data_IF_884416183439
#
_entry.id   IF_884416183439
#
_cell.length_a   1.000
_cell.length_b   1.000
_cell.length_c   1.000
_cell.angle_alpha   90.00
_cell.angle_beta   90.00
_cell.angle_gamma   90.00
#
_symmetry.space_group_name_H-M   'P 1'
#
loop_
_entity.id
_entity.type
_entity.pdbx_description
1 polymer ?
#
# COMPACT_ATOMS: atom_id res chain seq x y z
N UNK A 1 -5.89 -8.64 -21.83
CA UNK A 1 -5.21 -7.12 -22.61
C UNK A 1 -5.83 -6.57 -21.43
N UNK A 2 -5.00 -6.06 -20.52
CA UNK A 2 -4.82 -5.20 -18.98
C UNK A 2 -4.77 -4.38 -20.17
N UNK A 3 -6.05 -3.09 -19.96
CA UNK A 3 -5.49 -1.37 -20.39
C UNK A 3 -4.97 -0.95 -19.02
N UNK A 4 -3.99 -0.78 -19.10
CA UNK A 4 -2.81 -0.25 -17.93
C UNK A 4 -3.64 1.91 -18.66
N UNK A 5 -4.26 2.51 -17.09
CA UNK A 5 -4.65 3.65 -17.46
C UNK A 5 -3.74 4.62 -18.68
N UNK A 6 -4.47 5.41 -19.13
CA UNK A 6 -3.56 6.78 -20.24
C UNK A 6 -2.84 7.41 -19.49
N UNK A 7 -1.17 7.23 -19.48
CA UNK A 7 -0.59 8.50 -19.51
C UNK A 7 -0.52 9.83 -20.58
N UNK A 8 -1.30 10.74 -20.19
CA UNK A 8 -1.04 11.57 -21.24
C UNK A 8 -0.19 12.24 -20.80
N UNK A 9 1.02 12.43 -21.64
CA UNK A 9 2.13 13.29 -21.39
C UNK A 9 1.80 14.50 -21.96
N UNK A 10 1.98 15.88 -21.21
CA UNK A 10 1.87 16.95 -21.64
C UNK A 10 2.62 17.51 -21.34
N UNK A 11 4.03 18.06 -22.57
CA UNK A 11 5.08 19.39 -22.14
C UNK A 11 4.45 20.25 -21.81
N UNK A 12 4.90 20.83 -20.60
CA UNK A 12 4.59 22.07 -20.09
C UNK A 12 4.64 22.21 -18.75
N UNK A 13 4.70 22.14 -17.71
CA UNK A 13 4.67 22.63 -16.70
C UNK A 13 3.44 22.39 -15.68
N UNK A 14 2.56 21.34 -15.63
CA UNK A 14 1.79 20.93 -15.07
C UNK A 14 1.65 19.75 -14.33
N UNK A 15 1.55 19.76 -12.77
CA UNK A 15 1.45 18.46 -12.07
C UNK A 15 0.57 17.51 -12.89
N UNK A 16 1.39 16.20 -13.30
CA UNK A 16 0.25 15.42 -13.69
C UNK A 16 -0.54 14.85 -12.40
N UNK A 17 -1.25 14.97 -12.71
CA UNK A 17 -2.55 14.28 -11.14
C UNK A 17 -1.85 12.93 -11.56
N UNK A 18 -1.76 12.74 -10.10
CA UNK A 18 -1.62 10.89 -9.44
C UNK A 18 -3.07 10.34 -9.61
N UNK A 19 -3.01 9.24 -10.95
CA UNK A 19 -3.54 8.40 -11.58
C UNK A 19 -3.78 6.67 -10.63
N UNK A 20 -4.16 6.42 -10.26
CA UNK A 20 -4.38 4.94 -9.37
C UNK A 20 -4.94 3.64 -10.65
N UNK A 21 -4.51 3.03 -10.98
CA UNK A 21 -4.81 1.65 -11.95
C UNK A 21 -6.50 1.39 -11.27
N UNK A 22 -7.41 0.80 -11.95
CA UNK A 22 -8.86 0.38 -12.01
C UNK A 22 -8.38 -0.76 -10.44
N UNK A 23 -9.74 -0.98 -10.40
CA UNK A 23 -9.82 -1.84 -9.50
C UNK A 23 -10.10 -3.08 -10.05
N UNK A 24 -9.71 -4.00 -9.69
CA UNK A 24 -10.08 -5.59 -10.25
C UNK A 24 -10.83 -6.24 -9.00
N UNK A 25 -12.38 -6.75 -9.54
CA UNK A 25 -13.64 -7.19 -8.62
C UNK A 25 -13.65 -8.53 -9.04
N UNK A 26 -13.92 -9.78 -7.75
CA UNK A 26 -14.45 -10.48 -8.17
C UNK A 26 -15.57 -10.83 -9.43
N UNK A 27 -16.42 -10.22 -9.72
CA UNK A 27 -17.41 -10.32 -10.92
C UNK A 27 -16.90 -10.25 -11.98
N UNK A 28 -15.84 -10.21 -12.25
CA UNK A 28 -14.40 -10.06 -13.48
C UNK A 28 -14.60 -11.49 -13.74
N UNK A 29 -14.05 -12.27 -12.69
CA UNK A 29 -14.09 -13.83 -12.67
C UNK A 29 -15.11 -14.86 -12.51
N UNK A 30 -16.67 -14.42 -13.17
CA UNK A 30 -17.40 -14.88 -12.97
C UNK A 30 -18.25 -15.35 -11.66
N UNK A 31 -17.21 -14.59 -10.31
CA UNK A 31 -17.57 -14.71 -9.09
C UNK A 31 -16.59 -16.12 -8.61
N UNK A 32 -16.06 -16.61 -9.24
CA UNK A 32 -14.99 -17.86 -8.99
C UNK A 32 -13.81 -17.28 -8.42
N UNK A 33 -14.08 -17.40 -6.91
CA UNK A 33 -12.97 -17.28 -5.88
C UNK A 33 -11.28 -17.36 -6.43
N UNK A 34 -11.27 -18.69 -6.67
CA UNK A 34 -9.85 -19.58 -7.08
C UNK A 34 -9.45 -18.35 -7.86
N UNK A 35 -10.42 -18.03 -9.21
CA UNK A 35 -9.80 -17.31 -10.29
C UNK A 35 -9.15 -16.05 -9.95
N UNK A 36 -10.12 -15.42 -9.61
CA UNK A 36 -9.93 -14.28 -8.38
C UNK A 36 -8.76 -14.14 -7.88
N UNK A 37 -8.58 -14.81 -6.67
CA UNK A 37 -7.17 -14.89 -5.98
C UNK A 37 -5.90 -15.07 -7.07
N UNK A 38 -5.64 -15.83 -8.09
CA UNK A 38 -4.70 -16.16 -8.54
C UNK A 38 -4.16 -14.61 -10.14
N UNK A 39 -5.59 -14.59 -10.24
CA UNK A 39 -4.89 -12.97 -10.63
C UNK A 39 -4.35 -12.04 -10.06
N UNK A 40 -5.30 -11.73 -8.63
CA UNK A 40 -5.16 -10.81 -7.11
C UNK A 40 -3.54 -10.80 -7.19
N UNK A 41 -2.97 -12.23 -7.33
CA UNK A 41 -1.73 -12.68 -6.82
C UNK A 41 -0.81 -12.54 -8.08
N UNK A 42 -1.65 -12.53 -9.20
CA UNK A 42 -0.65 -12.55 -10.33
C UNK A 42 0.19 -10.57 -10.56
N UNK A 43 -0.95 -9.82 -10.06
CA UNK A 43 -0.42 -8.09 -10.29
C UNK A 43 0.27 -8.05 -9.06
N UNK A 44 0.07 -8.66 -7.38
CA UNK A 44 0.98 -8.73 -6.78
C UNK A 44 2.31 -9.12 -6.98
N UNK A 45 2.64 -10.47 -7.76
CA UNK A 45 4.12 -11.06 -7.89
C UNK A 45 4.58 -9.76 -9.19
N UNK A 46 3.96 -9.29 -10.08
CA UNK A 46 4.48 -8.36 -10.80
C UNK A 46 5.08 -7.50 -10.04
N UNK A 47 4.64 -6.88 -9.02
CA UNK A 47 4.29 -5.26 -8.70
C UNK A 47 5.42 -5.15 -7.30
N UNK A 48 5.67 -6.28 -6.80
CA UNK A 48 6.50 -6.78 -5.43
C UNK A 48 8.05 -7.65 -5.45
N UNK A 49 7.53 -8.54 -6.15
CA UNK A 49 8.51 -9.97 -6.41
C UNK A 49 9.18 -9.38 -7.73
N UNK A 50 8.89 -9.07 -9.25
CA UNK A 50 9.64 -8.94 -9.97
C UNK A 50 10.16 -7.63 -9.82
N UNK A 51 9.07 -6.41 -9.97
CA UNK A 51 9.41 -5.26 -10.41
C UNK A 51 10.18 -4.49 -9.10
N UNK A 52 9.63 -4.89 -8.20
CA UNK A 52 9.64 -4.16 -6.75
C UNK A 52 9.51 -2.15 -6.64
N UNK A 53 8.77 -1.90 -6.04
CA UNK A 53 8.65 -0.75 -5.74
C UNK A 53 9.98 0.29 -5.38
N UNK A 54 9.67 1.85 -5.35
CA UNK A 54 11.11 2.61 -5.12
C UNK A 54 10.17 3.06 -4.01
N UNK A 55 10.63 3.32 -2.59
CA UNK A 55 10.23 4.45 -1.72
C UNK A 55 11.14 5.44 -1.84
N UNK A 56 11.32 6.89 -2.63
CA UNK A 56 12.07 7.44 -2.50
C UNK A 56 13.45 6.93 -2.81
N UNK A 57 13.83 6.82 -4.12
CA UNK A 57 15.13 5.88 -4.56
C UNK A 57 15.14 4.98 -3.77
N UNK A 58 14.56 4.44 -2.61
CA UNK A 58 14.91 2.97 -1.91
C UNK A 58 14.44 1.83 -2.31
N UNK A 59 14.74 0.95 -2.88
CA UNK A 59 14.35 0.16 -3.51
C UNK A 59 13.53 -1.01 -2.34
N UNK A 60 12.52 -1.39 -2.20
CA UNK A 60 12.19 -1.80 -1.20
C UNK A 60 12.30 -3.67 -0.95
N UNK A 61 12.58 -3.87 0.13
CA UNK A 61 12.74 -5.61 0.72
C UNK A 61 11.33 -6.26 0.22
N UNK A 62 11.13 -7.65 0.50
CA UNK A 62 10.05 -7.88 0.81
C UNK A 62 9.64 -9.04 1.41
N UNK A 63 9.27 -9.13 2.75
CA UNK A 63 9.02 -10.30 3.84
C UNK A 63 8.12 -11.39 3.22
N UNK A 64 8.99 -12.27 2.86
CA UNK A 64 8.62 -13.85 1.91
C UNK A 64 7.74 -14.67 2.57
N UNK A 65 8.65 -15.03 4.05
CA UNK A 65 8.04 -15.87 4.98
C UNK A 65 7.49 -15.48 6.32
N UNK A 66 7.21 -16.56 6.90
CA UNK A 66 6.16 -18.08 6.70
C UNK A 66 5.39 -17.74 4.71
N UNK A 67 5.40 -18.56 4.18
CA UNK A 67 4.01 -18.75 3.30
C UNK A 67 2.86 -19.32 4.21
N UNK A 68 2.23 -18.05 3.42
CA UNK A 68 0.65 -18.64 3.52
C UNK A 68 -0.29 -18.99 2.28
N UNK A 69 -0.75 -20.34 2.13
CA UNK A 69 -1.42 -21.03 0.85
C UNK A 69 -0.30 -21.19 -0.24
N UNK A 70 1.39 -21.08 -0.12
CA UNK A 70 2.31 -21.12 -1.10
C UNK A 70 2.60 -19.71 -1.46
N UNK A 71 1.75 -18.45 -0.66
CA UNK A 71 2.07 -17.23 -1.27
C UNK A 71 3.09 -16.10 -0.65
N UNK A 72 3.58 -15.42 -0.64
CA UNK A 72 4.09 -14.41 0.23
C UNK A 72 3.23 -13.74 1.55
N UNK A 73 4.38 -13.88 2.51
CA UNK A 73 3.61 -13.32 4.25
C UNK A 73 2.69 -11.74 3.53
N UNK A 74 3.63 -11.31 2.79
CA UNK A 74 3.66 -9.94 2.53
C UNK A 74 2.38 -9.33 1.58
N UNK A 75 1.90 -10.75 0.67
CA UNK A 75 0.59 -10.78 0.17
C UNK A 75 -0.29 -10.88 1.08
N UNK A 76 -0.29 -12.13 2.03
CA UNK A 76 -0.77 -11.44 2.73
C UNK A 76 -1.68 -10.98 3.62
N UNK A 77 -0.64 -10.01 3.86
CA UNK A 77 -0.97 -9.05 4.82
C UNK A 77 -1.52 -7.93 4.21
N UNK A 78 -1.69 -8.05 2.43
CA UNK A 78 -2.01 -6.99 1.54
C UNK A 78 -3.85 -7.36 1.23
N UNK A 79 -3.92 -8.65 1.45
CA UNK A 79 -4.93 -8.76 1.36
C UNK A 79 -5.94 -9.69 2.13
N UNK A 80 -5.54 -9.73 3.61
CA UNK A 80 -6.40 -10.29 4.33
C UNK A 80 -6.45 -9.76 5.85
N UNK A 81 -7.62 -9.61 6.38
CA UNK A 81 -7.66 -8.76 7.57
C UNK A 81 -8.39 -9.95 8.75
N UNK A 82 -8.10 -9.30 9.92
CA UNK A 82 -8.46 -9.91 11.16
C UNK A 82 -7.16 -9.22 12.70
N UNK A 83 -7.74 -9.61 13.18
CA UNK A 83 -6.94 -9.40 14.98
C UNK A 83 -5.96 -10.23 15.11
N UNK A 84 -5.89 -11.43 14.90
CA UNK A 84 -4.94 -12.50 15.26
C UNK A 84 -4.67 -12.69 13.95
N UNK A 85 -3.50 -13.53 13.65
CA UNK A 85 -2.83 -13.73 12.73
C UNK A 85 -3.34 -14.99 12.15
N UNK A 86 -3.53 -16.00 12.94
CA UNK A 86 -4.24 -17.50 13.02
C UNK A 86 -5.99 -17.16 12.56
N UNK A 87 -6.31 -15.96 12.11
CA UNK A 87 -7.73 -15.73 12.31
C UNK A 87 -7.97 -14.55 11.02
N UNK A 88 -7.11 -14.37 10.08
CA UNK A 88 -7.09 -13.30 9.11
C UNK A 88 -8.01 -14.11 7.92
N UNK A 89 -9.26 -13.33 7.64
CA UNK A 89 -9.78 -13.98 6.33
C UNK A 89 -9.54 -12.65 5.10
N UNK A 90 -9.51 -13.42 3.92
CA UNK A 90 -9.50 -12.63 2.62
C UNK A 90 -10.41 -11.50 3.01
N UNK A 91 -10.50 -10.13 2.25
CA UNK A 91 -10.54 -8.96 2.25
C UNK A 91 -10.94 -8.26 1.27
N UNK A 92 -12.20 -8.42 0.62
CA UNK A 92 -12.59 -8.00 -1.04
C UNK A 92 -12.05 -6.69 -1.48
N UNK A 93 -11.88 -5.71 -0.15
CA UNK A 93 -11.95 -4.13 -0.86
C UNK A 93 -10.19 -4.39 -0.87
N UNK A 94 -9.84 -5.22 0.22
CA UNK A 94 -8.04 -4.82 -0.26
C UNK A 94 -7.28 -5.74 -1.27
N UNK A 95 -8.40 -6.70 -1.79
CA UNK A 95 -7.83 -7.44 -2.69
C UNK A 95 -8.16 -6.96 -4.15
N UNK A 96 -9.68 -6.26 -4.65
CA UNK A 96 -9.89 -5.50 -5.06
C UNK A 96 -8.73 -4.42 -5.39
N UNK A 97 -7.83 -3.69 -4.75
CA UNK A 97 -6.97 -2.50 -4.73
C UNK A 97 -5.97 -3.37 -5.10
N UNK A 98 -5.35 -3.98 -4.99
CA UNK A 98 -3.92 -4.72 -5.05
C UNK A 98 -2.71 -4.21 -5.98
N UNK A 99 -3.31 -3.56 -7.31
CA UNK A 99 -2.49 -2.53 -8.05
C UNK A 99 -2.01 -1.23 -7.25
N UNK A 100 -2.87 -0.98 -6.51
CA UNK A 100 -2.60 0.70 -5.54
C UNK A 100 -1.47 0.94 -4.90
N UNK A 101 -1.08 -0.02 -4.12
CA UNK A 101 0.30 -0.09 -3.32
C UNK A 101 1.23 0.45 -3.90
N UNK A 102 1.71 0.03 -5.28
CA UNK A 102 3.13 0.56 -5.68
C UNK A 102 3.21 1.31 -6.56
N UNK A 103 2.05 1.79 -7.29
CA UNK A 103 2.17 3.20 -7.79
C UNK A 103 2.13 4.54 -6.36
N UNK A 104 1.26 4.27 -5.45
CA UNK A 104 1.41 5.01 -4.26
C UNK A 104 3.05 5.05 -3.66
N UNK A 105 3.37 4.21 -3.38
CA UNK A 105 5.15 4.16 -3.32
C UNK A 105 5.99 4.79 -4.15
N UNK A 106 5.78 4.18 -5.26
CA UNK A 106 6.79 4.77 -6.23
C UNK A 106 6.37 6.72 -6.72
N UNK A 107 5.78 6.88 -6.13
CA UNK A 107 5.28 8.36 -6.40
C UNK A 107 4.80 9.10 -4.72
N UNK A 108 5.65 8.32 -3.87
CA UNK A 108 5.48 9.33 -2.22
C UNK A 108 5.96 10.55 -2.66
N UNK A 109 7.01 11.01 -3.51
CA UNK A 109 7.24 12.33 -3.66
C UNK A 109 5.96 13.21 -4.01
N UNK A 110 4.93 12.43 -4.58
CA UNK A 110 3.75 13.56 -4.75
C UNK A 110 2.89 14.47 -3.96
N UNK A 111 2.76 15.30 -4.22
CA UNK A 111 2.25 16.71 -3.06
C UNK A 111 0.58 15.91 -2.90
N UNK A 112 -0.03 15.42 -3.44
CA UNK A 112 -1.46 15.12 -3.24
C UNK A 112 -1.36 13.76 -2.50
N UNK A 113 0.16 12.99 -2.15
CA UNK A 113 0.41 12.20 -1.25
C UNK A 113 0.83 12.59 0.13
N UNK A 114 0.13 12.46 1.46
CA UNK A 114 0.43 12.81 2.85
C UNK A 114 1.93 11.27 3.15
N UNK A 115 2.75 11.63 3.34
CA UNK A 115 3.54 10.66 3.47
C UNK A 115 4.69 11.29 5.35
N UNK A 116 4.53 10.61 6.09
CA UNK A 116 4.99 10.77 7.65
C UNK A 116 5.23 9.58 8.04
N UNK A 117 6.25 10.40 9.47
CA UNK A 117 6.99 8.50 9.90
C UNK A 117 6.58 8.76 11.41
N UNK A 118 5.72 7.72 11.47
CA UNK A 118 5.64 7.35 12.94
C UNK A 118 6.31 5.90 13.71
N UNK A 119 6.43 6.47 15.19
CA UNK A 119 7.46 5.91 16.12
C UNK A 119 6.29 4.76 17.00
N UNK A 120 6.08 3.29 16.88
CA UNK A 120 5.25 2.42 17.82
C UNK A 120 5.94 1.54 18.47
N UNK A 121 5.65 2.13 19.99
CA UNK A 121 6.36 1.22 20.46
C UNK A 121 5.76 0.16 21.30
N UNK A 122 5.53 -1.80 21.18
CA UNK A 122 5.05 -2.27 21.43
C UNK A 122 5.78 -3.61 22.08
N UNK A 123 4.57 -4.68 22.80
CA UNK A 123 5.67 -5.89 23.42
C UNK A 123 6.94 -6.39 22.27
N UNK A 124 7.16 -6.19 21.35
CA UNK A 124 7.99 -6.73 20.86
C UNK A 124 8.86 -5.48 20.19
N UNK A 125 9.01 -4.19 20.79
CA UNK A 125 10.03 -3.26 20.70
C UNK A 125 9.37 -1.98 19.66
N UNK A 126 10.42 -1.14 19.62
CA UNK A 126 10.00 0.03 18.61
C UNK A 126 9.58 -0.15 17.21
N UNK A 127 8.65 -0.20 16.83
CA UNK A 127 8.46 0.09 15.21
C UNK A 127 8.58 0.95 14.59
N UNK A 128 9.48 1.36 13.34
CA UNK A 128 9.07 2.45 12.94
C UNK A 128 8.79 2.29 11.55
N UNK A 129 7.43 3.04 11.19
CA UNK A 129 6.16 2.49 10.13
C UNK A 129 6.52 4.14 9.22
N UNK A 130 6.19 4.30 7.98
CA UNK A 130 6.32 5.25 6.88
C UNK A 130 4.84 4.86 6.64
N UNK A 131 4.14 6.15 6.55
CA UNK A 131 2.74 5.97 6.13
C UNK A 131 2.52 7.30 5.42
N UNK A 132 1.79 6.65 4.01
CA UNK A 132 1.69 7.03 2.81
C UNK A 132 0.25 7.09 2.37
N UNK A 133 -0.40 8.02 2.79
CA UNK A 133 -1.97 8.31 2.57
C UNK A 133 -2.19 9.17 1.51
N UNK A 134 -2.89 8.39 0.60
CA UNK A 134 -4.05 8.97 -0.35
C UNK A 134 -5.48 9.48 -0.15
N UNK A 135 -5.47 10.92 0.48
CA UNK A 135 -6.54 11.22 0.97
C UNK A 135 -7.59 11.27 -0.13
N UNK A 136 -7.85 11.21 -0.80
CA UNK A 136 -8.91 11.49 -1.97
C UNK A 136 -9.58 10.21 -2.27
N UNK A 137 -9.16 8.85 -1.98
CA UNK A 137 -9.19 7.74 -2.30
C UNK A 137 -9.59 7.23 -0.48
N UNK A 138 -9.14 7.55 0.19
CA UNK A 138 -9.35 7.36 1.53
C UNK A 138 -8.28 5.99 2.24
N UNK A 139 -6.98 5.60 1.03
CA UNK A 139 -5.92 5.06 0.92
C UNK A 139 -4.95 5.03 1.81
N UNK A 140 -4.58 4.38 2.92
CA UNK A 140 -3.73 4.30 3.30
C UNK A 140 -2.16 2.96 3.11
N UNK A 141 -1.14 3.09 2.73
CA UNK A 141 -0.14 2.14 2.43
C UNK A 141 1.05 2.24 4.01
N UNK A 142 0.90 1.31 4.43
CA UNK A 142 2.21 1.29 5.45
C UNK A 142 3.06 0.12 4.99
N UNK A 143 4.26 1.13 5.49
CA UNK A 143 5.81 0.62 5.29
C UNK A 143 6.51 0.41 6.72
N UNK A 144 7.41 -0.63 6.71
CA UNK A 144 8.30 -0.89 7.91
C UNK A 144 9.39 -0.53 7.58
N UNK A 145 9.80 0.37 8.40
CA UNK A 145 11.60 1.01 8.20
C UNK A 145 12.51 0.07 9.18
N UNK A 146 13.02 -0.78 8.18
CA UNK A 146 14.23 -1.48 9.18
C UNK A 146 15.16 -1.29 9.34
N UNK A 147 15.43 0.29 8.91
CA UNK A 147 16.83 0.84 9.36
C UNK A 147 18.15 0.45 7.78
N UNK A 148 18.41 -0.33 7.67
CA UNK A 148 18.96 -1.39 6.18
C UNK A 148 18.00 -1.25 5.07
N UNK A 149 16.89 -1.41 5.52
CA UNK A 149 15.68 -1.62 4.12
C UNK A 149 14.22 -1.42 4.43
N UNK A 150 13.16 -0.95 3.86
CA UNK A 150 12.07 -0.86 4.34
C UNK A 150 11.25 -2.13 3.37
N UNK A 151 10.18 -2.54 3.84
CA UNK A 151 9.58 -3.38 3.68
C UNK A 151 7.74 -2.69 3.55
N UNK A 152 7.19 -3.55 2.67
CA UNK A 152 5.91 -3.00 2.16
C UNK A 152 5.07 -3.56 3.60
N UNK A 153 4.03 -3.58 4.64
CA UNK A 153 3.82 -3.90 6.09
C UNK A 153 2.13 -4.36 5.46
N UNK A 154 1.32 -3.12 5.30
CA UNK A 154 0.01 -3.35 4.88
C UNK A 154 -0.48 -2.39 3.78
N UNK A 155 -1.64 -2.59 3.45
CA UNK A 155 -2.60 -1.15 2.87
C UNK A 155 -4.22 -1.81 2.64
N UNK A 156 -4.68 -0.59 2.76
CA UNK A 156 -6.25 -0.89 3.04
C UNK A 156 -7.07 0.24 2.90
N UNK A 157 -8.40 0.53 2.85
CA UNK A 157 -8.97 1.58 2.73
C UNK A 157 -9.46 1.99 4.12
N UNK A 158 -9.40 3.30 4.38
CA UNK A 158 -9.51 4.49 5.68
C UNK A 158 -10.89 4.56 6.12
N UNK A 159 -11.54 4.36 7.42
CA UNK A 159 -13.18 4.62 7.57
C UNK A 159 -12.58 6.13 8.12
N UNK A 160 -13.79 6.78 8.11
CA UNK A 160 -14.08 8.66 8.44
C UNK A 160 -13.30 8.37 10.23
N UNK A 161 -13.46 7.49 10.92
CA UNK A 161 -13.03 8.16 12.20
C UNK A 161 -11.39 7.97 12.22
N UNK A 162 -10.90 6.83 11.32
CA UNK A 162 -9.54 6.67 11.29
C UNK A 162 -8.80 7.88 10.57
N UNK A 163 -9.36 8.30 9.31
CA UNK A 163 -8.61 9.33 8.64
C UNK A 163 -8.85 10.61 9.73
N UNK A 164 -9.57 11.16 10.14
CA UNK A 164 -9.90 12.25 11.34
C UNK A 164 -8.09 12.37 11.84
N UNK A 165 -7.94 11.31 12.25
CA UNK A 165 -6.78 10.73 13.54
C UNK A 165 -5.61 10.35 12.86
N UNK A 166 -5.47 10.33 11.56
CA UNK A 166 -4.92 10.20 10.40
C UNK A 166 -3.97 11.72 10.08
N UNK A 167 -5.02 12.17 9.82
CA UNK A 167 -4.73 13.60 9.17
C UNK A 167 -4.44 14.43 10.52
N UNK A 168 -4.67 14.50 11.81
CA UNK A 168 -4.17 14.46 12.82
C UNK A 168 -2.47 14.63 12.96
N UNK A 169 -2.90 13.15 13.49
CA UNK A 169 -1.09 12.83 13.21
C UNK A 169 -0.14 13.26 12.04
N UNK A 170 -0.60 13.50 11.08
CA UNK A 170 0.05 14.13 9.96
C UNK A 170 0.59 15.77 9.77
N UNK A 171 -0.67 16.38 10.29
CA UNK A 171 -0.53 18.27 10.71
C UNK A 171 0.88 18.06 12.27
N UNK A 172 0.42 17.03 13.05
CA UNK A 172 1.46 17.30 14.19
C UNK A 172 2.94 17.07 13.41
N UNK A 173 2.91 15.91 12.65
CA UNK A 173 4.33 15.39 12.06
C UNK A 173 5.16 16.69 11.58
N UNK A 174 4.31 17.59 10.31
CA UNK A 174 4.65 18.64 9.48
C UNK A 174 4.94 19.47 10.51
N UNK A 175 4.30 19.81 11.51
CA UNK A 175 4.53 20.99 12.55
C UNK A 175 6.28 20.44 13.33
N UNK A 176 6.47 19.84 13.77
CA UNK A 176 7.57 18.84 14.38
C UNK A 176 8.77 19.13 13.59
N UNK A 177 8.80 19.01 12.34
CA UNK A 177 9.53 19.25 11.05
C UNK A 177 9.38 20.27 10.64
N UNK A 178 8.92 21.36 10.77
CA UNK A 178 8.88 22.73 10.60
C UNK A 178 9.87 23.73 11.43
N UNK A 179 9.94 23.42 12.83
CA UNK A 179 10.24 23.84 13.90
C UNK A 179 11.44 23.13 14.32
N UNK A 180 12.22 22.65 13.74
CA UNK A 180 13.53 22.05 13.43
C UNK A 180 14.47 22.81 12.99
#
# INVERSE_FOLDING_TARGET
MFLYGKQVIIEGGEIMAFNLPDIIELADFYGDFNLYNEAVYEIFKNDFVRKKPYFRGIKLGLKKYPLVDDKEYTYYHFTHDGNKETDRAPNMRRMERIAWPSPIINHSENTDLKVWRNIRRGRGGTKKRILIFCENENYLVVLEDRGKYILPWTAYLVQDRKKRKLIDEYKKYIKAETAK
#
